data_IF_268784360633
#
_entry.id   IF_268784360633
#
_cell.length_a   1.000
_cell.length_b   1.000
_cell.length_c   1.000
_cell.angle_alpha   90.00
_cell.angle_beta   90.00
_cell.angle_gamma   90.00
#
_symmetry.space_group_name_H-M   'P 1'
#
loop_
_entity.id
_entity.type
_entity.pdbx_description
1 polymer ?
#
# COMPACT_ATOMS: atom_id res chain seq x y z
N UNK A 1 8.46 38.71 12.01
CA UNK A 1 9.77 37.64 12.48
C UNK A 1 9.31 36.43 12.85
N UNK A 2 8.22 36.69 14.23
CA UNK A 2 7.65 35.19 14.52
C UNK A 2 7.07 34.16 13.70
N UNK A 3 6.12 34.47 12.72
CA UNK A 3 5.50 33.75 11.48
C UNK A 3 7.17 32.80 11.15
N UNK A 4 8.04 33.46 10.36
CA UNK A 4 8.99 32.78 9.95
C UNK A 4 9.66 31.83 10.51
N UNK A 5 10.17 32.27 12.04
CA UNK A 5 10.50 31.19 13.07
C UNK A 5 9.61 29.95 13.19
N UNK A 6 8.03 30.35 13.06
CA UNK A 6 7.01 28.92 12.93
C UNK A 6 7.22 28.29 12.46
N UNK A 7 7.15 28.89 10.98
CA UNK A 7 7.18 28.14 9.43
C UNK A 7 8.85 27.29 9.45
N UNK A 8 9.87 27.96 9.53
CA UNK A 8 10.88 27.58 9.85
C UNK A 8 11.31 26.28 10.85
N UNK A 9 10.35 25.49 11.87
CA UNK A 9 10.28 24.93 13.03
C UNK A 9 9.37 24.02 12.53
N UNK A 10 8.25 24.61 11.68
CA UNK A 10 7.59 23.30 10.85
C UNK A 10 8.59 22.38 9.54
N UNK A 11 9.18 23.43 8.92
CA UNK A 11 10.22 22.69 8.01
C UNK A 11 11.44 22.07 8.80
N UNK A 12 11.82 22.07 9.58
CA UNK A 12 12.66 21.64 10.55
C UNK A 12 12.08 20.20 11.12
N UNK A 13 10.22 20.29 11.69
CA UNK A 13 9.68 18.81 11.82
C UNK A 13 9.36 18.05 10.45
N UNK A 14 8.82 18.79 9.70
CA UNK A 14 8.83 17.81 8.43
C UNK A 14 10.18 17.18 8.16
N UNK A 15 11.22 18.11 8.03
CA UNK A 15 12.66 17.23 7.47
C UNK A 15 12.70 16.22 8.95
N UNK A 16 12.72 16.28 9.95
CA UNK A 16 13.24 14.89 11.05
C UNK A 16 11.97 14.28 10.79
N UNK A 17 10.81 14.48 10.43
CA UNK A 17 9.62 13.43 10.51
C UNK A 17 10.49 12.39 8.86
N UNK A 18 10.94 13.20 7.73
CA UNK A 18 11.43 12.45 6.86
C UNK A 18 12.36 11.52 6.69
N UNK A 19 13.39 12.41 7.92
CA UNK A 19 14.71 11.46 8.25
C UNK A 19 14.71 10.38 8.95
N UNK A 20 13.87 10.63 10.28
CA UNK A 20 13.32 9.91 11.41
C UNK A 20 12.64 8.60 10.73
N UNK A 21 11.57 9.02 9.75
CA UNK A 21 11.11 7.97 8.51
C UNK A 21 9.47 8.04 9.64
N UNK A 22 8.82 9.55 9.25
CA UNK A 22 7.42 9.12 9.63
C UNK A 22 6.78 8.42 9.98
N UNK A 23 7.20 7.16 8.85
CA UNK A 23 6.59 5.69 9.09
C UNK A 23 7.46 4.82 10.72
N UNK A 24 7.73 5.39 11.20
CA UNK A 24 8.26 4.89 12.89
C UNK A 24 6.97 4.95 13.82
N UNK A 25 6.39 6.01 13.40
CA UNK A 25 5.43 6.95 14.62
C UNK A 25 4.07 6.23 13.95
N UNK A 26 3.81 5.95 13.08
CA UNK A 26 2.80 5.12 12.19
C UNK A 26 2.85 3.89 12.06
N UNK A 27 4.15 3.11 12.06
CA UNK A 27 4.37 1.78 12.34
C UNK A 27 3.48 1.30 13.91
N UNK A 28 3.27 1.78 14.90
CA UNK A 28 3.09 1.97 15.99
C UNK A 28 1.16 1.85 16.30
N UNK A 29 0.87 2.45 15.03
CA UNK A 29 -0.58 2.99 14.69
C UNK A 29 -1.14 1.53 14.26
N UNK A 30 -0.40 0.84 13.60
CA UNK A 30 -0.81 -0.60 12.64
C UNK A 30 -1.74 -1.12 13.55
N UNK A 31 -3.01 -1.75 13.02
CA UNK A 31 -4.17 -2.60 13.36
C UNK A 31 -3.43 -3.66 13.96
N UNK A 32 -1.99 -4.64 12.77
CA UNK A 32 -1.47 -5.25 13.23
C UNK A 32 -0.03 -5.41 12.73
N UNK A 33 1.41 -5.68 13.33
CA UNK A 33 2.35 -5.83 13.18
C UNK A 33 2.88 -6.99 13.59
N UNK A 34 2.74 -8.02 12.46
CA UNK A 34 3.97 -9.56 12.71
C UNK A 34 4.91 -9.86 12.80
N UNK A 35 5.35 -10.44 13.50
CA UNK A 35 6.95 -10.63 14.00
C UNK A 35 7.65 -10.54 12.95
N UNK A 36 8.97 -10.45 12.87
CA UNK A 36 10.15 -10.37 11.78
C UNK A 36 9.46 -9.19 10.47
N UNK A 37 8.74 -8.45 10.80
CA UNK A 37 8.50 -7.42 9.52
C UNK A 37 9.58 -6.60 9.41
N UNK A 38 9.78 -6.42 7.96
CA UNK A 38 10.95 -5.29 8.20
C UNK A 38 10.27 -3.87 7.01
N UNK A 39 9.90 -2.71 7.66
CA UNK A 39 9.58 -1.97 6.79
C UNK A 39 10.74 -0.94 6.71
N UNK A 40 10.93 0.02 5.61
CA UNK A 40 11.83 0.84 5.05
C UNK A 40 11.41 2.39 5.51
N UNK A 41 12.11 3.19 5.85
CA UNK A 41 11.62 4.18 6.71
C UNK A 41 10.92 5.03 6.24
N UNK A 42 10.71 5.32 4.47
CA UNK A 42 10.31 6.01 3.64
C UNK A 42 8.99 5.19 3.38
N UNK A 43 8.38 4.40 3.76
CA UNK A 43 7.36 3.81 3.41
C UNK A 43 5.95 5.24 4.07
N UNK A 44 4.64 5.23 3.53
CA UNK A 44 4.08 6.11 3.31
C UNK A 44 3.10 5.11 3.83
N UNK A 45 1.85 5.30 5.48
CA UNK A 45 0.87 4.67 5.85
C UNK A 45 0.16 5.44 5.59
N UNK A 46 -1.68 5.59 5.52
CA UNK A 46 -2.72 6.28 5.48
C UNK A 46 -3.68 5.51 6.19
N UNK A 47 -4.35 5.85 7.29
CA UNK A 47 -5.25 5.05 8.16
C UNK A 47 -4.21 3.87 8.72
N UNK A 48 -3.35 3.92 8.81
CA UNK A 48 -2.07 2.53 9.81
C UNK A 48 -3.16 1.89 10.78
N UNK A 49 -4.59 2.58 11.25
CA UNK A 49 -5.73 1.52 12.48
C UNK A 49 -6.35 0.35 11.41
N UNK A 50 -6.46 0.57 10.11
CA UNK A 50 -6.77 -0.07 8.94
C UNK A 50 -5.82 -0.99 8.40
N UNK A 51 -4.45 -1.27 8.68
CA UNK A 51 -4.18 -2.46 8.12
C UNK A 51 -3.10 -2.89 8.72
N UNK A 52 -3.07 -4.15 8.65
CA UNK A 52 -3.02 -5.48 8.74
C UNK A 52 -1.69 -6.23 7.96
N UNK A 53 -0.43 -6.40 8.77
CA UNK A 53 0.60 -6.98 8.23
C UNK A 53 0.74 -8.08 9.13
N UNK A 54 1.06 -9.42 8.25
CA UNK A 54 1.71 -10.79 8.83
C UNK A 54 3.07 -10.51 9.33
N UNK A 55 3.25 -11.80 9.30
CA UNK A 55 4.98 -12.49 9.83
C UNK A 55 5.93 -12.20 8.78
N UNK A 56 7.17 -12.12 8.96
CA UNK A 56 8.86 -11.87 8.02
C UNK A 56 7.99 -11.14 7.04
N UNK A 57 7.32 -10.46 6.72
CA UNK A 57 6.54 -9.62 5.47
C UNK A 57 8.01 -8.56 5.02
N UNK A 58 8.26 -7.73 4.20
CA UNK A 58 9.72 -6.53 3.88
C UNK A 58 8.28 -5.91 2.91
N UNK A 59 8.42 -4.24 3.27
CA UNK A 59 7.83 -2.98 2.82
C UNK A 59 9.11 -2.71 2.84
N UNK A 60 9.60 -2.20 0.75
CA UNK A 60 10.41 -1.64 0.32
C UNK A 60 10.31 0.22 0.45
N UNK A 61 11.69 0.43 -0.07
CA UNK A 61 11.68 1.92 -0.12
C UNK A 61 10.10 2.39 -1.09
N UNK A 62 10.13 3.56 -0.24
CA UNK A 62 8.80 4.78 -1.26
C UNK A 62 7.40 4.00 -1.92
N UNK A 63 7.36 3.07 -0.83
CA UNK A 63 5.95 2.55 -0.90
C UNK A 63 4.90 2.96 -0.08
N UNK A 64 3.53 3.19 -0.78
CA UNK A 64 2.55 3.51 -0.43
C UNK A 64 1.46 2.74 -0.21
N UNK A 65 1.19 2.53 1.00
CA UNK A 65 -0.43 1.72 1.70
C UNK A 65 -1.21 2.45 2.45
N UNK A 66 -2.36 2.82 1.87
CA UNK A 66 -3.29 3.82 2.21
C UNK A 66 -4.42 3.32 2.26
N UNK A 67 -4.67 2.56 3.22
CA UNK A 67 -6.13 2.33 3.83
C UNK A 67 -7.48 3.42 3.56
N UNK A 68 -8.18 3.02 3.50
CA UNK A 68 -9.43 4.01 3.79
C UNK A 68 -10.79 3.57 5.45
N UNK A 69 -11.29 4.17 6.12
CA UNK A 69 -12.21 3.73 7.14
C UNK A 69 -12.93 2.41 6.69
N UNK A 70 -13.55 2.42 5.49
CA UNK A 70 -14.48 1.42 4.84
C UNK A 70 -13.55 0.52 4.03
N UNK A 71 -12.54 0.56 3.94
CA UNK A 71 -11.53 -0.37 2.84
C UNK A 71 -10.26 -0.55 3.50
N UNK A 72 -10.43 -1.59 4.74
CA UNK A 72 -8.67 -2.18 5.39
C UNK A 72 -8.34 -3.21 4.20
N UNK A 73 -6.81 -2.90 4.81
CA UNK A 73 -5.72 -3.71 3.75
C UNK A 73 -4.94 -4.99 4.93
N UNK A 74 -5.31 -5.73 4.07
CA UNK A 74 -4.60 -6.94 5.03
C UNK A 74 -3.56 -7.50 3.91
N UNK A 75 -2.41 -7.69 4.65
CA UNK A 75 -1.11 -7.98 3.44
C UNK A 75 -0.65 -9.76 4.75
N UNK A 76 -0.63 -10.77 4.24
CA UNK A 76 -0.38 -11.52 4.76
C UNK A 76 1.01 -12.22 5.09
N UNK A 77 1.38 -13.51 5.67
CA UNK A 77 2.90 -13.48 6.32
C UNK A 77 3.58 -13.70 4.68
N UNK A 78 5.05 -13.61 5.05
CA UNK A 78 6.31 -13.94 3.89
C UNK A 78 5.84 -12.75 2.61
N UNK A 79 5.36 -11.79 2.57
CA UNK A 79 5.03 -10.86 1.57
C UNK A 79 6.12 -10.15 1.14
N UNK A 80 6.65 -9.98 0.21
CA UNK A 80 7.90 -8.87 -0.30
C UNK A 80 7.53 -7.93 -1.04
N UNK A 81 6.85 -6.71 -0.82
CA UNK A 81 6.75 -5.44 -1.79
C UNK A 81 7.90 -4.53 -2.04
N UNK A 82 8.29 -4.88 -3.61
CA UNK A 82 9.50 -4.16 -4.08
C UNK A 82 9.23 -2.78 -3.98
N UNK A 83 10.72 -2.05 -4.30
CA UNK A 83 10.24 -0.26 -4.04
C UNK A 83 9.46 0.27 -4.96
N UNK A 84 8.69 1.30 -4.55
CA UNK A 84 7.46 2.11 -4.77
C UNK A 84 5.95 1.61 -4.86
N UNK A 85 6.45 -0.27 -4.64
CA UNK A 85 4.86 -0.43 -4.60
C UNK A 85 3.54 0.98 -4.30
N UNK A 86 2.35 0.40 -4.82
CA UNK A 86 1.70 1.36 -4.17
C UNK A 86 0.25 0.87 -3.93
N UNK A 87 -0.42 0.61 -2.64
CA UNK A 87 -1.88 -0.14 -2.56
C UNK A 87 -2.65 0.61 -1.99
N UNK A 88 -3.72 1.12 -2.90
CA UNK A 88 -4.69 1.89 -2.53
C UNK A 88 -6.18 1.34 -2.23
N UNK A 89 -7.02 1.27 -1.02
CA UNK A 89 -8.27 0.69 -1.08
C UNK A 89 -9.20 1.63 -1.47
N UNK A 90 -9.24 2.84 -1.66
CA UNK A 90 -10.12 4.00 -1.76
C UNK A 90 -9.72 4.35 -3.61
N UNK A 91 -11.02 4.55 -4.19
CA UNK A 91 -11.07 5.20 -5.43
C UNK A 91 -12.02 6.29 -5.35
N UNK A 92 -12.02 7.32 -6.35
CA UNK A 92 -13.17 8.22 -5.97
C UNK A 92 -14.38 7.71 -7.09
N UNK A 93 -15.28 8.11 -7.20
CA UNK A 93 -16.61 8.29 -7.73
C UNK A 93 -16.29 8.81 -9.36
N UNK A 94 -16.62 7.99 -10.21
CA UNK A 94 -16.82 8.82 -11.59
C UNK A 94 -17.52 8.52 -12.26
N UNK A 95 -19.21 9.07 -11.79
CA UNK A 95 -20.17 9.12 -12.54
C UNK A 95 -20.01 10.29 -12.96
N UNK A 96 -21.19 10.37 -14.19
CA UNK A 96 -21.14 11.27 -15.46
C UNK A 96 -21.93 12.12 -15.00
N UNK A 97 -21.90 13.95 -15.35
CA UNK A 97 -22.54 15.05 -14.78
C UNK A 97 -22.25 15.44 -13.48
N UNK A 98 -21.13 14.88 -12.55
CA UNK A 98 -21.13 15.45 -11.45
C UNK A 98 -19.55 15.58 -11.24
N UNK A 99 -18.76 16.63 -11.22
CA UNK A 99 -17.34 16.58 -10.61
C UNK A 99 -16.74 15.43 -9.61
N UNK A 100 -15.92 14.99 -10.33
CA UNK A 100 -14.99 14.11 -9.27
C UNK A 100 -15.08 14.66 -8.10
N UNK A 101 -14.33 15.70 -7.72
CA UNK A 101 -14.11 15.55 -6.38
C UNK A 101 -15.30 16.06 -5.20
N UNK A 102 -16.57 16.53 -5.98
CA UNK A 102 -18.07 16.41 -5.08
C UNK A 102 -18.28 14.50 -4.88
N UNK A 103 -18.20 13.80 -5.97
CA UNK A 103 -18.70 12.19 -5.80
C UNK A 103 -17.86 11.62 -4.38
N UNK A 104 -18.65 10.50 -3.78
CA UNK A 104 -18.14 9.89 -3.00
C UNK A 104 -17.47 8.88 -3.26
N UNK A 105 -16.49 9.15 -1.87
CA UNK A 105 -15.57 8.17 -1.84
C UNK A 105 -15.94 6.29 -2.29
N UNK A 106 -15.42 5.62 -3.31
CA UNK A 106 -15.33 4.26 -3.33
C UNK A 106 -14.65 2.77 -3.10
N UNK A 107 -14.74 3.01 -1.61
CA UNK A 107 -14.06 2.01 -0.95
C UNK A 107 -14.20 0.90 -0.67
N UNK A 108 -13.04 -0.35 -1.07
CA UNK A 108 -12.98 -1.43 -0.99
C UNK A 108 -11.80 -2.00 0.01
N UNK A 109 -11.86 -3.19 0.72
CA UNK A 109 -11.11 -4.07 1.45
C UNK A 109 -10.22 -4.15 0.50
N UNK A 110 -8.35 -4.49 0.45
CA UNK A 110 -7.79 -5.17 -0.46
C UNK A 110 -6.64 -6.35 0.95
N UNK A 111 -7.22 -7.76 -0.16
CA UNK A 111 -6.60 -9.04 0.83
C UNK A 111 -5.12 -9.32 -0.27
N UNK A 112 -3.65 -8.87 0.61
CA UNK A 112 -2.91 -9.78 0.13
C UNK A 112 -2.48 -11.11 0.81
N UNK A 113 -2.49 -12.41 0.12
CA UNK A 113 -2.28 -13.66 0.52
C UNK A 113 -0.99 -13.61 1.45
N UNK A 114 -0.52 -14.69 1.55
CA UNK A 114 0.60 -15.26 2.12
C UNK A 114 1.61 -15.27 0.71
N UNK A 115 3.07 -15.39 1.35
CA UNK A 115 4.29 -15.24 0.36
C UNK A 115 4.21 -14.88 -1.18
N UNK A 116 3.52 -13.75 -1.19
CA UNK A 116 2.92 -13.10 -2.47
C UNK A 116 4.31 -11.67 -2.54
N UNK A 117 4.75 -12.11 -3.78
CA UNK A 117 5.48 -10.92 -4.41
C UNK A 117 4.56 -10.06 -5.41
N UNK A 118 5.16 -8.45 -4.74
CA UNK A 118 4.63 -7.50 -5.95
C UNK A 118 6.14 -6.49 -6.19
N UNK A 119 6.32 -6.87 -7.62
CA UNK A 119 7.64 -6.36 -8.36
C UNK A 119 7.36 -4.58 -8.34
N UNK A 120 8.82 -3.74 -8.67
CA UNK A 120 8.63 -2.54 -8.40
C UNK A 120 7.70 -1.92 -8.49
N UNK A 121 6.93 -0.64 -8.44
CA UNK A 121 5.82 0.28 -9.09
C UNK A 121 4.80 -0.59 -9.15
N UNK A 122 4.31 -1.68 -8.64
CA UNK A 122 3.25 -2.69 -8.64
C UNK A 122 2.56 -1.89 -8.18
N UNK A 123 0.88 -1.64 -8.50
CA UNK A 123 0.10 -0.94 -8.00
C UNK A 123 -1.52 -2.07 -7.60
N UNK A 124 -2.16 -1.69 -6.53
CA UNK A 124 -3.08 -2.85 -6.33
C UNK A 124 -4.02 -1.84 -5.79
N UNK A 125 -5.24 -2.00 -6.42
CA UNK A 125 -6.34 -0.90 -6.46
C UNK A 125 -7.50 -1.73 -5.85
N UNK A 126 -8.76 -0.55 -4.86
CA UNK A 126 -9.67 -0.81 -4.15
C UNK A 126 -10.20 -2.33 -4.62
N UNK A 127 -10.22 -3.03 -3.84
CA UNK A 127 -11.41 -4.19 -3.60
C UNK A 127 -10.40 -5.45 -4.20
N UNK A 128 -9.35 -5.01 -4.54
CA UNK A 128 -8.52 -6.82 -5.01
C UNK A 128 -8.28 -7.46 -3.88
N UNK A 129 -8.70 -8.87 -4.49
CA UNK A 129 -7.51 -9.70 -3.33
C UNK A 129 -6.50 -10.42 -4.37
N UNK A 130 -5.38 -11.19 -3.74
CA UNK A 130 -4.38 -11.48 -4.61
C UNK A 130 -3.76 -12.86 -3.36
N UNK A 131 -4.50 -13.95 -4.88
CA UNK A 131 -4.34 -15.73 -4.12
C UNK A 131 -2.41 -15.52 -3.36
N UNK A 132 -2.83 -16.58 -2.43
CA UNK A 132 -1.25 -17.19 -1.77
C UNK A 132 -0.33 -17.78 -3.04
N UNK A 133 1.08 -17.16 -2.64
CA UNK A 133 2.33 -17.39 -3.15
C UNK A 133 1.90 -16.46 -5.03
N UNK A 134 1.34 -15.41 -5.32
CA UNK A 134 0.88 -14.94 -6.98
C UNK A 134 2.28 -14.10 -6.40
N UNK A 135 2.94 -13.94 -7.64
CA UNK A 135 3.96 -13.22 -8.34
C UNK A 135 3.14 -11.81 -9.18
N UNK A 136 3.44 -10.84 -8.74
CA UNK A 136 2.90 -9.30 -9.87
C UNK A 136 4.10 -8.48 -10.34
N UNK A 137 4.06 -8.88 -11.62
CA UNK A 137 5.57 -8.51 -12.20
C UNK A 137 5.56 -6.50 -12.10
N UNK A 138 7.11 -5.91 -12.41
CA UNK A 138 7.30 -4.73 -11.94
C UNK A 138 6.47 -3.79 -12.95
N UNK A 139 5.93 -2.74 -12.94
CA UNK A 139 4.93 -1.96 -13.33
C UNK A 139 3.68 -2.06 -13.51
N UNK A 140 2.80 -3.22 -13.19
CA UNK A 140 1.86 -4.07 -13.46
C UNK A 140 0.74 -3.36 -12.66
N UNK A 141 -0.55 -3.07 -12.97
CA UNK A 141 -1.70 -2.36 -12.13
C UNK A 141 -2.66 -3.46 -12.06
N UNK A 142 -3.20 -4.01 -10.78
CA UNK A 142 -3.80 -5.20 -10.40
C UNK A 142 -4.85 -4.76 -10.12
N UNK A 143 -6.27 -4.62 -11.21
CA UNK A 143 -7.50 -4.06 -10.92
C UNK A 143 -8.30 -5.53 -10.56
N UNK A 144 -8.58 -6.48 -10.85
CA UNK A 144 -8.92 -7.59 -10.79
C UNK A 144 -8.36 -8.44 -9.60
N UNK A 145 -9.21 -9.40 -9.19
CA UNK A 145 -8.34 -10.60 -8.39
C UNK A 145 -7.50 -11.35 -8.89
N UNK A 146 -6.72 -12.02 -8.65
CA UNK A 146 -5.17 -12.63 -8.76
C UNK A 146 -5.44 -14.11 -8.22
N UNK A 147 -5.34 -15.05 -8.94
CA UNK A 147 -5.72 -16.49 -8.43
C UNK A 147 -4.13 -16.88 -7.28
N UNK A 148 -4.07 -18.01 -6.77
CA UNK A 148 -3.20 -18.46 -6.20
C UNK A 148 -2.23 -18.75 -6.54
N UNK A 149 -0.65 -18.89 -6.61
CA UNK A 149 0.29 -18.91 -7.62
C UNK A 149 0.69 -18.98 -8.55
N UNK A 150 0.14 -17.86 -8.93
CA UNK A 150 -0.23 -16.81 -10.51
C UNK A 150 0.95 -16.15 -10.70
N UNK A 151 1.12 -16.04 -11.62
CA UNK A 151 2.53 -14.95 -12.33
C UNK A 151 1.61 -13.77 -13.24
N UNK A 152 1.79 -12.93 -12.56
CA UNK A 152 0.76 -12.28 -13.46
C UNK A 152 1.78 -10.61 -13.90
N UNK A 153 1.43 -10.22 -14.93
CA UNK A 153 1.83 -8.92 -14.68
C UNK A 153 0.69 -7.66 -16.12
N UNK A 154 1.89 -6.99 -16.32
CA UNK A 154 1.03 -5.65 -17.54
C UNK A 154 -0.07 -4.65 -16.99
N UNK A 155 -0.83 -3.90 -17.73
CA UNK A 155 -1.46 -2.99 -17.35
C UNK A 155 -3.21 -2.86 -18.53
N UNK A 156 -4.03 -3.49 -17.58
CA UNK A 156 -4.22 -4.22 -16.37
C UNK A 156 -3.53 -5.84 -16.38
N UNK A 157 -3.04 -5.44 -14.81
CA UNK A 157 -2.10 -7.18 -14.90
C UNK A 157 -3.03 -8.35 -15.30
N UNK A 158 -2.32 -9.29 -15.84
CA UNK A 158 -3.56 -10.60 -16.49
C UNK A 158 -1.93 -11.52 -15.91
N UNK A 159 -2.75 -13.07 -15.75
CA UNK A 159 -1.99 -13.96 -15.65
C UNK A 159 -1.33 -14.38 -17.01
N UNK A 160 -0.15 -14.48 -16.38
CA UNK A 160 1.02 -15.03 -17.79
C UNK A 160 1.46 -16.20 -17.76
N UNK A 161 1.45 -16.75 -16.49
CA UNK A 161 2.01 -18.04 -16.12
C UNK A 161 1.95 -18.70 -14.59
N UNK A 162 2.01 -19.22 -14.02
CA UNK A 162 2.33 -20.08 -12.70
C UNK A 162 3.39 -20.70 -12.10
N UNK A 163 3.35 -20.33 -10.66
CA UNK A 163 4.44 -21.03 -10.31
C UNK A 163 4.81 -22.53 -10.14
N UNK A 164 5.65 -22.81 -10.51
CA UNK A 164 5.48 -24.63 -10.44
C UNK A 164 6.54 -25.03 -9.21
#
# INVERSE_FOLDING_TARGET
MIRSIAEALRGWLYLLAFITGGSYLRKAKLKRLGKGVKISPTVIFKHPEMIQIGDHSFINHLCSVWASPAGPITIGNNVLLGPCVSIFSSNHGIARGELIRNQPGQDAPIRIGNDVWLGANAVVTAGVSIGDGAVVGAGAVVTTDLPPMSICAGVPARVISYRR
#
